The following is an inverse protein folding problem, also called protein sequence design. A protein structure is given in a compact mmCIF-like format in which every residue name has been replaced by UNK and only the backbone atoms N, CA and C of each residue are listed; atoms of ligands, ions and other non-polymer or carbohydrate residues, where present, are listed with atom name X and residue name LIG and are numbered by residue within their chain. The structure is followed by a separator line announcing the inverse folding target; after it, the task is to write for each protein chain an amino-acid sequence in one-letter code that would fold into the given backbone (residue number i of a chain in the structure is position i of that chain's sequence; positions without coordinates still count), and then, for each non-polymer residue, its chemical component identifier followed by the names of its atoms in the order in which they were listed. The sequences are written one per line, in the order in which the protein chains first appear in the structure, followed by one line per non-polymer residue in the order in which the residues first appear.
data_IF_722192936405
#
_entry.id   IF_722192936405
#
_cell.length_a   1.000
_cell.length_b   1.000
_cell.length_c   1.000
_cell.angle_alpha   90.00
_cell.angle_beta   90.00
_cell.angle_gamma   90.00
#
_symmetry.space_group_name_H-M   'P 1'
#
loop_
_entity.id
_entity.type
_entity.pdbx_description
1 polymer ?
#
# COMPACT_ATOMS: atom_id res chain seq x y z
N UNK A 1 -7.42 59.21 -35.40
CA UNK A 1 -6.63 60.22 -36.12
C UNK A 1 -4.83 59.56 -35.71
N UNK A 2 -4.84 60.32 -37.68
CA UNK A 2 -3.60 60.26 -38.12
C UNK A 2 -2.14 60.36 -37.86
N UNK A 3 -1.59 59.94 -37.99
CA UNK A 3 -0.75 60.79 -38.99
C UNK A 3 0.55 59.24 -38.94
N UNK A 4 1.33 58.73 -40.17
CA UNK A 4 2.60 59.13 -41.15
C UNK A 4 3.68 59.10 -40.53
N UNK A 5 4.96 59.30 -40.80
CA UNK A 5 5.55 58.36 -41.92
C UNK A 5 6.99 58.02 -41.65
N UNK A 6 7.78 57.15 -42.19
CA UNK A 6 8.62 57.14 -43.60
C UNK A 6 9.85 56.49 -43.19
N UNK A 7 10.35 55.80 -44.62
CA UNK A 7 11.14 55.50 -45.27
C UNK A 7 12.77 55.33 -45.10
N UNK A 8 13.09 53.95 -45.30
CA UNK A 8 14.25 53.50 -45.67
C UNK A 8 15.23 52.45 -45.33
N UNK A 9 15.54 52.11 -47.12
CA UNK A 9 16.28 51.11 -47.23
C UNK A 9 17.73 51.08 -47.65
N UNK A 10 18.50 50.35 -47.25
CA UNK A 10 20.36 49.62 -47.89
C UNK A 10 20.63 48.71 -47.14
N UNK A 11 21.24 47.57 -48.30
CA UNK A 11 22.27 46.88 -48.03
C UNK A 11 23.11 45.73 -47.22
N UNK A 12 23.27 44.06 -47.52
CA UNK A 12 24.04 43.72 -48.00
C UNK A 12 25.27 43.50 -46.89
N UNK A 13 25.32 42.33 -46.06
CA UNK A 13 26.81 41.33 -46.76
C UNK A 13 26.93 40.47 -45.36
N UNK A 14 27.10 39.28 -45.77
CA UNK A 14 27.62 38.40 -44.75
C UNK A 14 27.22 36.89 -44.25
N UNK A 15 27.94 35.96 -45.17
CA UNK A 15 27.58 34.79 -44.55
C UNK A 15 28.54 33.57 -43.60
N UNK A 16 28.37 33.84 -42.37
CA UNK A 16 29.29 32.82 -41.77
C UNK A 16 28.43 31.78 -41.43
N UNK A 17 28.92 30.13 -41.11
CA UNK A 17 28.17 29.55 -40.99
C UNK A 17 27.92 28.85 -39.97
N UNK A 18 26.23 28.39 -39.50
CA UNK A 18 26.05 27.58 -37.87
C UNK A 18 26.94 26.71 -37.85
N UNK A 19 27.78 26.25 -37.15
CA UNK A 19 27.88 25.40 -36.55
C UNK A 19 26.73 24.11 -36.04
N UNK A 20 26.37 23.48 -37.03
CA UNK A 20 25.68 22.17 -36.60
C UNK A 20 26.10 21.38 -34.97
N UNK A 21 25.71 22.59 -34.42
CA UNK A 21 25.57 22.16 -33.17
C UNK A 21 24.10 21.13 -33.13
N UNK A 22 24.28 19.47 -33.18
CA UNK A 22 23.18 19.06 -32.94
C UNK A 22 22.91 18.85 -31.63
N UNK A 23 21.67 19.79 -31.59
CA UNK A 23 20.61 19.56 -30.12
C UNK A 23 20.33 18.44 -30.11
N UNK A 24 20.67 17.34 -29.57
CA UNK A 24 20.19 15.98 -29.67
C UNK A 24 19.12 16.32 -28.77
N UNK A 25 17.81 16.70 -28.78
CA UNK A 25 16.06 16.62 -28.50
C UNK A 25 16.76 15.12 -27.54
N UNK A 26 16.42 15.31 -26.53
CA UNK A 26 16.43 14.09 -25.18
C UNK A 26 15.30 13.28 -25.29
N UNK A 27 15.10 12.55 -26.22
CA UNK A 27 13.65 11.81 -26.11
C UNK A 27 13.30 11.61 -24.79
N UNK A 28 11.79 11.94 -24.99
CA UNK A 28 11.06 11.34 -23.10
C UNK A 28 11.42 10.34 -23.12
N UNK A 29 12.41 10.24 -21.93
CA UNK A 29 12.29 8.88 -21.47
C UNK A 29 10.71 8.03 -21.10
N UNK A 30 10.31 6.98 -22.46
CA UNK A 30 9.49 6.28 -21.71
C UNK A 30 9.12 5.65 -20.33
N UNK A 31 8.05 5.67 -19.94
CA UNK A 31 8.14 5.26 -18.36
C UNK A 31 8.66 3.65 -18.59
N UNK A 32 9.65 3.99 -17.84
CA UNK A 32 9.78 2.17 -17.58
C UNK A 32 9.05 1.83 -16.57
N UNK A 33 8.52 0.96 -16.95
CA UNK A 33 7.62 -0.05 -15.75
C UNK A 33 8.44 -0.62 -14.73
N UNK A 34 8.02 0.30 -13.80
CA UNK A 34 9.06 0.01 -12.24
C UNK A 34 9.14 -1.10 -12.05
N UNK A 35 10.27 -2.00 -12.39
CA UNK A 35 10.31 -3.18 -11.86
C UNK A 35 10.06 -3.08 -10.19
N UNK A 36 9.48 -4.23 -9.71
CA UNK A 36 8.95 -4.40 -8.41
C UNK A 36 10.26 -5.32 -7.80
N UNK A 37 10.53 -5.32 -6.80
CA UNK A 37 10.13 -3.79 -5.45
C UNK A 37 10.49 -2.69 -5.98
N UNK A 38 9.96 -1.34 -5.47
CA UNK A 38 10.55 -0.37 -6.08
C UNK A 38 10.50 0.71 -4.98
N UNK A 39 10.51 1.99 -5.11
CA UNK A 39 11.09 2.98 -4.22
C UNK A 39 11.43 2.69 -2.42
N UNK A 40 12.50 1.81 -2.38
CA UNK A 40 13.30 1.29 -1.53
C UNK A 40 12.58 -0.11 -0.60
N UNK A 41 11.26 -0.48 -1.29
CA UNK A 41 10.72 -1.14 -0.55
C UNK A 41 11.38 -2.87 -0.68
N UNK A 42 11.16 -3.57 0.71
CA UNK A 42 11.99 -4.74 0.86
C UNK A 42 11.54 -5.58 -0.25
N UNK A 43 12.57 -6.57 -0.87
CA UNK A 43 12.12 -7.85 -2.03
C UNK A 43 10.97 -8.94 -0.67
N UNK A 44 9.85 -9.79 -1.42
CA UNK A 44 9.47 -10.69 -1.21
C UNK A 44 10.37 -12.03 -1.29
N UNK A 45 10.80 -12.36 -0.32
CA UNK A 45 12.32 -13.46 -0.73
C UNK A 45 11.57 -15.02 -1.36
N UNK A 46 10.50 -15.34 -0.56
CA UNK A 46 9.32 -16.51 -0.51
C UNK A 46 8.32 -16.27 -1.29
N UNK A 47 7.57 -15.35 -2.46
CA UNK A 47 6.52 -15.18 -2.43
C UNK A 47 5.49 -16.44 -2.66
N UNK A 48 4.39 -15.77 -2.38
CA UNK A 48 2.76 -16.82 -2.25
C UNK A 48 2.41 -16.94 -3.41
N UNK A 49 2.11 -17.68 -3.87
CA UNK A 49 1.82 -17.81 -4.88
C UNK A 49 0.01 -17.87 -5.42
N UNK A 50 -0.32 -19.11 -4.42
CA UNK A 50 -1.76 -19.27 -4.46
C UNK A 50 -2.38 -18.78 -3.47
N UNK A 51 -3.12 -17.25 -4.39
CA UNK A 51 -3.72 -16.54 -3.12
C UNK A 51 -5.09 -16.30 -3.90
N UNK A 52 -5.88 -17.19 -4.99
CA UNK A 52 -6.82 -16.89 -5.80
C UNK A 52 -8.27 -17.23 -4.23
N UNK A 53 -7.95 -18.48 -3.62
CA UNK A 53 -9.19 -18.76 -2.67
C UNK A 53 -8.70 -17.45 -1.55
N UNK A 54 -8.07 -16.87 -1.06
CA UNK A 54 -8.10 -16.05 -0.13
C UNK A 54 -8.36 -14.66 -0.42
N UNK A 55 -8.36 -14.42 -2.13
CA UNK A 55 -9.21 -13.31 -2.49
C UNK A 55 -10.58 -13.19 -2.94
N UNK A 56 -10.68 -14.64 -3.00
CA UNK A 56 -12.30 -14.92 -3.23
C UNK A 56 -13.16 -14.53 -2.03
N UNK A 57 -12.55 -15.80 -1.05
CA UNK A 57 -13.00 -15.38 0.48
C UNK A 57 -12.07 -15.29 1.88
N UNK A 58 -12.17 -13.92 1.81
CA UNK A 58 -10.88 -13.55 2.84
C UNK A 58 -11.26 -14.03 3.97
N UNK A 59 -12.48 -14.57 4.63
CA UNK A 59 -12.45 -15.22 6.05
C UNK A 59 -11.84 -16.95 6.41
N UNK A 60 -11.71 -17.27 5.25
CA UNK A 60 -10.75 -18.39 5.24
C UNK A 60 -9.45 -18.60 6.12
N UNK A 61 -8.76 -16.91 5.32
CA UNK A 61 -7.52 -16.94 5.80
C UNK A 61 -7.11 -16.72 7.53
N UNK A 62 -8.26 -16.83 8.96
CA UNK A 62 -7.87 -17.20 9.68
C UNK A 62 -8.85 -17.06 10.56
N UNK A 63 -9.12 -18.55 10.90
CA UNK A 63 -10.30 -18.71 12.02
C UNK A 63 -10.86 -18.17 12.81
N UNK A 64 -12.41 -17.53 12.74
CA UNK A 64 -13.21 -17.27 13.63
C UNK A 64 -12.28 -17.23 15.52
N UNK A 65 -12.18 -19.07 15.47
CA UNK A 65 -11.59 -19.42 17.03
C UNK A 65 -10.44 -18.60 17.23
N UNK A 66 -9.39 -18.38 15.82
CA UNK A 66 -8.05 -18.00 16.35
C UNK A 66 -8.73 -16.40 16.41
N UNK A 67 -8.95 -15.58 15.83
CA UNK A 67 -9.28 -14.14 16.24
C UNK A 67 -10.03 -14.27 17.63
N UNK A 68 -10.73 -15.35 18.11
CA UNK A 68 -11.63 -14.74 19.20
C UNK A 68 -10.42 -15.23 20.75
N UNK A 69 -9.43 -15.82 20.06
CA UNK A 69 -8.12 -16.08 21.18
C UNK A 69 -7.72 -14.70 21.59
N UNK A 70 -7.31 -14.14 20.48
CA UNK A 70 -5.93 -13.10 19.94
C UNK A 70 -6.86 -11.62 20.71
N UNK A 71 -8.45 -11.67 20.33
CA UNK A 71 -9.11 -10.14 20.61
C UNK A 71 -10.66 -10.03 21.08
N UNK A 72 -10.88 -11.36 21.71
CA UNK A 72 -12.09 -11.26 22.79
C UNK A 72 -13.68 -12.06 21.78
N UNK A 73 -14.38 -12.95 22.12
CA UNK A 73 -15.66 -12.80 21.84
C UNK A 73 -16.18 -12.27 20.46
N UNK A 74 -16.12 -12.38 19.20
CA UNK A 74 -16.83 -12.16 17.85
C UNK A 74 -17.88 -12.55 17.65
N UNK A 75 -19.03 -11.63 17.57
CA UNK A 75 -20.44 -11.47 17.26
C UNK A 75 -20.78 -11.81 16.31
N UNK A 76 -20.59 -11.53 15.20
CA UNK A 76 -20.47 -11.96 13.79
C UNK A 76 -18.85 -11.24 13.16
N UNK A 77 -19.01 -12.28 11.90
CA UNK A 77 -18.03 -12.12 10.85
C UNK A 77 -18.61 -11.47 9.69
N UNK A 78 -18.06 -11.17 8.82
CA UNK A 78 -18.86 -10.34 7.58
C UNK A 78 -17.30 -10.35 6.08
N UNK A 79 -18.08 -9.93 5.29
CA UNK A 79 -16.88 -10.12 4.00
C UNK A 79 -17.87 -8.54 3.26
N UNK A 80 -16.14 -7.71 3.38
CA UNK A 80 -16.28 -6.41 2.52
C UNK A 80 -16.06 -6.71 1.38
N UNK A 81 -16.66 -5.99 0.47
CA UNK A 81 -16.02 -5.81 -1.12
C UNK A 81 -15.44 -4.29 -1.16
N UNK A 82 -14.33 -4.08 -1.10
CA UNK A 82 -13.62 -2.69 -0.99
C UNK A 82 -13.55 -2.57 -2.50
N UNK A 83 -12.53 -1.75 -2.95
CA UNK A 83 -12.16 -0.95 -3.97
C UNK A 83 -10.56 -2.25 -4.48
N UNK A 84 -10.19 -2.17 -3.81
CA UNK A 84 -8.95 -3.00 -3.91
C UNK A 84 -8.79 -4.61 -3.95
N UNK A 85 -10.11 -5.39 -3.09
CA UNK A 85 -9.89 -6.29 -2.84
C UNK A 85 -10.98 -6.98 -1.65
N UNK A 86 -11.68 -7.93 -1.17
CA UNK A 86 -12.34 -8.23 -0.49
C UNK A 86 -11.81 -8.19 0.83
N UNK A 87 -12.32 -8.11 1.76
CA UNK A 87 -11.54 -8.41 3.27
C UNK A 87 -12.84 -8.82 4.00
N UNK A 88 -12.10 -10.05 5.18
CA UNK A 88 -13.11 -10.16 6.39
C UNK A 88 -12.71 -9.08 7.57
N UNK A 89 -14.12 -9.09 8.21
CA UNK A 89 -14.65 -8.49 8.91
C UNK A 89 -14.66 -9.44 10.28
N UNK A 90 -14.25 -8.95 11.19
CA UNK A 90 -14.71 -9.90 12.62
C UNK A 90 -14.90 -8.64 13.83
N UNK A 91 -16.24 -8.92 13.96
CA UNK A 91 -16.87 -7.45 14.99
C UNK A 91 -17.01 -8.37 16.21
N UNK A 92 -16.44 -7.80 17.03
CA UNK A 92 -16.48 -8.00 18.70
C UNK A 92 -17.73 -7.37 19.50
N UNK A 93 -17.83 -8.49 20.68
CA UNK A 93 -19.13 -8.12 21.17
C UNK A 93 -18.59 -7.29 22.06
N UNK A 94 -17.50 -6.64 22.36
CA UNK A 94 -16.71 -6.17 23.43
C UNK A 94 -16.69 -4.77 22.61
N UNK A 95 -17.60 -3.80 22.94
CA UNK A 95 -17.54 -2.33 22.30
C UNK A 95 -17.80 -2.11 20.51
N UNK A 96 -18.15 -1.10 20.27
CA UNK A 96 -18.17 -1.28 18.56
C UNK A 96 -16.61 -1.02 17.85
N UNK A 97 -15.97 -2.42 18.54
CA UNK A 97 -14.44 -2.97 18.23
C UNK A 97 -14.41 -3.75 16.96
N UNK A 98 -13.66 -4.16 16.38
CA UNK A 98 -13.38 -4.80 14.62
C UNK A 98 -12.11 -5.19 14.51
N UNK A 99 -11.30 -6.18 13.68
CA UNK A 99 -10.31 -6.67 13.19
C UNK A 99 -10.83 -6.68 11.79
N UNK A 100 -10.52 -6.05 10.70
CA UNK A 100 -10.47 -6.64 9.35
C UNK A 100 -9.23 -6.64 8.86
N UNK A 101 -9.34 -7.95 8.06
CA UNK A 101 -7.96 -8.46 6.95
C UNK A 101 -8.46 -9.16 5.13
N UNK A 102 -7.51 -8.78 4.74
CA UNK A 102 -7.77 -9.32 4.11
C UNK A 102 -6.24 -9.16 2.46
N UNK A 103 -6.62 -9.85 1.36
CA UNK A 103 -5.43 -9.30 0.38
C UNK A 103 -5.93 -8.25 -0.69
N UNK A 104 -5.25 -7.33 -1.16
CA UNK A 104 -5.63 -6.24 -1.95
C UNK A 104 -4.84 -6.46 -3.40
N UNK A 105 -5.68 -7.23 -4.34
CA UNK A 105 -5.09 -7.78 -5.84
C UNK A 105 -5.68 -6.35 -6.21
N UNK A 106 -6.41 -5.34 -6.02
CA UNK A 106 -5.98 -4.38 -6.76
C UNK A 106 -5.15 -3.02 -6.62
N UNK A 107 -4.23 -3.20 -5.22
CA UNK A 107 -3.03 -2.74 -5.36
C UNK A 107 -2.01 -3.31 -5.82
N UNK A 108 -1.13 -3.30 -7.22
CA UNK A 108 -0.54 -3.31 -8.06
C UNK A 108 1.45 -3.50 -8.05
N UNK A 109 1.17 -2.53 -6.84
CA UNK A 109 2.58 -2.27 -6.40
C UNK A 109 3.19 -2.77 -4.97
N UNK A 110 2.25 -3.71 -4.54
CA UNK A 110 2.54 -4.04 -3.15
C UNK A 110 2.74 -3.61 -2.23
N UNK A 111 4.04 -3.18 -1.66
CA UNK A 111 4.42 -2.53 -0.45
C UNK A 111 5.28 -1.38 -1.07
N UNK A 112 5.10 -1.56 -2.27
CA UNK A 112 6.20 0.02 -2.99
C UNK A 112 5.47 1.05 -3.18
N UNK A 113 3.60 0.54 -3.11
CA UNK A 113 3.25 1.82 -3.08
C UNK A 113 2.96 2.77 -2.10
N UNK A 114 3.44 2.03 -0.61
CA UNK A 114 3.11 2.64 0.72
C UNK A 114 4.81 3.36 0.81
N UNK A 115 6.00 2.38 0.50
CA UNK A 115 7.12 3.25 0.19
C UNK A 115 7.17 4.31 -0.61
N UNK A 116 7.07 4.60 -1.70
CA UNK A 116 6.64 5.84 -2.32
C UNK A 116 5.75 6.63 -1.98
N UNK A 117 4.46 6.60 -1.34
CA UNK A 117 3.82 7.48 -0.57
C UNK A 117 3.88 7.79 0.44
N UNK A 118 5.08 7.04 1.41
CA UNK A 118 5.91 7.69 2.51
C UNK A 118 6.76 9.00 1.68
N UNK A 119 7.55 8.58 1.14
CA UNK A 119 8.75 9.40 0.24
C UNK A 119 8.09 10.69 -0.36
N UNK A 120 6.67 11.18 -0.77
CA UNK A 120 5.90 11.77 -0.99
C UNK A 120 5.16 12.95 0.05
N UNK A 121 6.03 12.29 1.27
CA UNK A 121 4.85 12.57 2.65
C UNK A 121 3.30 12.30 2.70
N UNK A 122 3.04 11.42 1.99
CA UNK A 122 1.36 11.08 2.28
C UNK A 122 1.17 10.28 3.37
N UNK A 123 1.56 10.10 4.07
CA UNK A 123 2.12 9.06 5.27
C UNK A 123 2.38 9.61 6.88
N UNK A 124 1.26 9.85 7.62
CA UNK A 124 1.56 10.70 8.89
C UNK A 124 2.09 9.58 9.69
N UNK A 125 2.17 7.86 9.40
CA UNK A 125 2.50 6.79 10.55
C UNK A 125 3.61 6.28 9.39
N UNK A 126 4.25 5.66 9.12
CA UNK A 126 5.03 4.41 8.08
C UNK A 126 6.24 4.24 9.10
N UNK A 127 5.87 2.61 9.77
CA UNK A 127 7.28 1.95 10.35
C UNK A 127 7.32 0.72 9.83
N UNK A 128 8.29 0.43 9.15
CA UNK A 128 8.38 -1.05 8.68
C UNK A 128 8.75 -2.03 9.98
N UNK A 129 8.50 -3.01 9.89
CA UNK A 129 8.46 -3.51 11.22
C UNK A 129 9.71 -5.02 10.64
N UNK A 130 10.27 -5.87 12.18
CA UNK A 130 10.10 -7.13 11.68
C UNK A 130 9.54 -8.25 10.85
N UNK A 131 10.15 -9.04 9.87
CA UNK A 131 9.51 -9.80 9.08
C UNK A 131 8.54 -10.79 9.64
N UNK A 132 7.30 -10.65 9.17
CA UNK A 132 6.25 -11.94 9.93
C UNK A 132 6.27 -12.59 8.94
N UNK A 133 6.35 -14.26 9.75
CA UNK A 133 6.41 -15.07 9.11
C UNK A 133 7.31 -15.48 7.85
N UNK A 134 8.62 -14.43 8.18
CA UNK A 134 9.47 -13.95 6.54
C UNK A 134 9.11 -12.96 6.06
N UNK A 135 8.10 -12.20 5.87
CA UNK A 135 7.25 -11.51 4.80
C UNK A 135 7.55 -10.11 5.43
N UNK A 136 7.99 -9.48 4.68
CA UNK A 136 8.21 -7.90 4.82
C UNK A 136 7.05 -7.63 5.29
N UNK A 137 6.81 -6.78 6.49
CA UNK A 137 5.27 -5.51 7.06
C UNK A 137 6.08 -3.89 6.72
N UNK A 138 4.94 -2.97 6.83
CA UNK A 138 4.75 -2.18 7.43
C UNK A 138 3.72 -1.87 8.48
N UNK A 139 3.89 -1.11 9.26
CA UNK A 139 2.72 -0.40 10.50
C UNK A 139 2.85 1.20 9.44
N UNK A 140 1.34 1.35 9.49
CA UNK A 140 1.40 2.91 8.38
C UNK A 140 -0.13 3.51 8.63
N UNK A 141 -0.25 4.75 8.32
CA UNK A 141 -1.94 5.29 8.17
C UNK A 141 -1.68 6.52 7.77
N UNK A 142 -2.91 7.65 7.56
CA UNK A 142 -2.68 8.98 7.08
C UNK A 142 -3.64 9.64 7.54
N UNK A 143 -3.42 9.86 8.70
CA UNK A 143 -4.17 10.94 9.34
C UNK A 143 -5.44 10.27 10.46
N UNK A 144 -5.70 9.23 10.72
CA UNK A 144 -6.39 7.83 11.29
C UNK A 144 -5.96 7.55 12.49
N UNK A 145 -4.69 7.47 12.83
CA UNK A 145 -3.93 7.41 13.80
C UNK A 145 -5.42 7.58 15.32
N UNK A 146 -5.31 6.83 16.38
CA UNK A 146 -6.00 7.30 17.47
C UNK A 146 -5.66 5.57 17.95
N UNK A 147 -6.24 5.60 19.50
CA UNK A 147 -6.27 4.66 20.44
C UNK A 147 -6.85 4.00 19.79
N UNK A 148 -6.49 2.20 20.07
CA UNK A 148 -6.98 1.22 19.45
C UNK A 148 -6.99 1.00 17.87
N UNK A 149 -6.53 1.84 16.97
CA UNK A 149 -6.39 1.68 15.35
C UNK A 149 -5.17 1.02 15.16
N UNK A 150 -5.06 0.06 14.54
CA UNK A 150 -3.51 -0.15 13.64
C UNK A 150 -3.61 -0.70 12.39
N UNK A 151 -3.09 -0.24 11.12
CA UNK A 151 -3.31 -0.40 9.88
C UNK A 151 -1.97 -1.06 9.45
N UNK A 152 -1.77 -2.24 9.72
CA UNK A 152 -0.87 -3.12 8.94
C UNK A 152 -0.57 -4.10 7.88
N UNK A 153 0.04 -3.35 6.82
CA UNK A 153 0.24 -4.03 5.41
C UNK A 153 2.02 -5.11 5.72
N UNK A 154 1.35 -6.36 4.74
CA UNK A 154 2.87 -7.65 4.83
C UNK A 154 2.76 -7.68 3.62
N UNK A 155 4.23 -7.24 3.14
CA UNK A 155 4.19 -8.17 1.33
C UNK A 155 4.20 -9.34 1.24
N UNK A 156 3.40 -9.91 0.84
CA UNK A 156 3.50 -11.48 0.36
C UNK A 156 3.68 -11.73 -1.18
N UNK A 157 3.98 -10.91 -2.04
CA UNK A 157 4.19 -10.75 -3.37
C UNK A 157 5.02 -9.01 -3.72
N UNK A 158 5.76 -8.68 -4.21
CA UNK A 158 6.43 -8.02 -4.15
C UNK A 158 4.93 -6.54 -4.89
N UNK A 159 4.28 -7.33 -5.54
CA UNK A 159 3.03 -6.45 -6.12
C UNK A 159 1.47 -7.05 -5.85
N UNK A 160 1.87 -7.68 -4.49
CA UNK A 160 0.59 -7.84 -3.88
C UNK A 160 0.58 -7.87 -2.19
N UNK A 161 -0.08 -7.35 -1.17
CA UNK A 161 -0.12 -6.98 0.27
C UNK A 161 -1.05 -8.06 0.66
N UNK A 162 -1.00 -8.54 2.00
CA UNK A 162 -2.11 -9.20 3.24
C UNK A 162 -2.38 -7.55 3.71
N UNK A 163 -3.27 -7.05 4.29
CA UNK A 163 -3.94 -6.24 5.26
C UNK A 163 -4.27 -6.44 6.56
N UNK A 164 -3.71 -5.75 7.41
CA UNK A 164 -4.81 -6.29 9.00
C UNK A 164 -5.24 -5.16 9.58
N UNK A 165 -6.33 -4.35 9.85
CA UNK A 165 -7.07 -3.63 10.20
C UNK A 165 -7.63 -3.81 11.74
N UNK A 166 -7.13 -3.69 12.88
CA UNK A 166 -7.88 -3.42 13.82
C UNK A 166 -8.34 -1.98 14.27
N UNK A 167 -9.79 -2.08 14.38
CA UNK A 167 -10.37 -1.22 15.12
C UNK A 167 -10.76 -0.75 16.52
N UNK A 168 -10.36 -0.98 17.91
CA UNK A 168 -10.56 -1.31 18.91
C UNK A 168 -11.51 0.14 19.90
N UNK A 169 -12.33 -0.35 20.56
CA UNK A 169 -12.75 0.54 21.44
C UNK A 169 -12.88 0.08 23.27
N UNK A 170 -13.21 1.11 23.70
CA UNK A 170 -13.30 0.42 25.49
C UNK A 170 -13.83 -0.81 25.41
N UNK A 171 -13.63 -1.53 26.42
CA UNK A 171 -13.87 -3.09 26.62
C UNK A 171 -13.39 -3.96 25.94
N UNK A 172 -12.49 -3.59 24.53
CA UNK A 172 -11.98 -4.47 24.01
C UNK A 172 -10.37 -5.22 25.00
N UNK A 173 -10.03 -6.25 24.80
CA UNK A 173 -8.84 -6.46 26.29
C UNK A 173 -7.41 -6.17 24.86
N UNK A 174 -7.50 -6.05 23.84
CA UNK A 174 -6.42 -5.37 22.64
C UNK A 174 -6.73 -3.82 22.71
N UNK A 175 -6.99 -3.20 23.22
CA UNK A 175 -7.41 -1.90 23.01
C UNK A 175 -6.26 -1.32 23.23
N UNK A 176 -5.31 -1.45 24.03
CA UNK A 176 -3.99 -0.77 24.56
C UNK A 176 -2.73 -1.31 23.43
N UNK A 177 -3.15 -2.16 22.55
CA UNK A 177 -1.94 -3.24 21.80
C UNK A 177 -2.61 -3.16 20.20
N UNK A 178 -3.28 -2.68 20.00
CA UNK A 178 -3.55 -3.23 18.23
C UNK A 178 -2.95 -3.37 17.21
N UNK A 179 -1.87 -2.87 17.44
CA UNK A 179 -0.16 -3.84 16.44
C UNK A 179 0.21 -4.84 16.79
N UNK A 180 -0.31 -5.40 17.87
CA UNK A 180 0.25 -6.83 18.86
C UNK A 180 -1.03 -7.83 18.29
N UNK A 181 -2.26 -6.89 18.11
CA UNK A 181 -3.11 -7.91 17.27
C UNK A 181 -2.96 -8.03 16.32
N UNK A 182 -3.22 -6.69 15.41
CA UNK A 182 -2.51 -6.87 14.11
C UNK A 182 -1.44 -7.98 13.51
N UNK A 183 -0.34 -7.72 14.23
CA UNK A 183 0.66 -9.07 14.02
C UNK A 183 0.70 -10.40 14.16
N UNK A 184 -0.39 -10.59 14.97
CA UNK A 184 -0.47 -12.26 15.47
C UNK A 184 -2.08 -12.61 14.52
N UNK A 185 -2.57 -11.74 14.28
CA UNK A 185 -3.91 -12.02 13.01
C UNK A 185 -3.53 -12.21 11.54
N UNK A 186 -2.26 -11.18 11.57
CA UNK A 186 -1.50 -11.62 10.10
C UNK A 186 -0.10 -12.36 9.89
N UNK A 187 0.29 -13.20 11.15
CA UNK A 187 1.16 -14.11 11.44
C UNK A 187 0.26 -15.74 10.75
N UNK A 188 -0.73 -15.49 11.55
CA UNK A 188 -2.07 -16.85 11.52
C UNK A 188 -2.27 -16.71 10.06
N UNK A 189 -2.81 -15.72 9.14
CA UNK A 189 -3.07 -15.64 7.92
C UNK A 189 -1.88 -16.13 6.88
N UNK A 190 -0.35 -15.13 6.98
CA UNK A 190 0.74 -15.90 6.31
C UNK A 190 0.74 -17.16 6.55
N UNK A 191 0.87 -17.77 7.71
CA UNK A 191 0.89 -19.49 8.08
C UNK A 191 0.22 -20.24 6.95
N UNK A 192 -1.18 -19.93 7.27
CA UNK A 192 -2.32 -20.58 6.11
C UNK A 192 -1.98 -20.70 4.89
N UNK A 193 -1.55 -19.36 4.46
CA UNK A 193 -1.10 -19.09 3.09
C UNK A 193 -0.12 -19.81 2.48
N UNK A 194 0.63 -19.83 3.16
CA UNK A 194 2.04 -20.67 2.60
C UNK A 194 1.43 -22.14 2.56
N UNK A 195 0.61 -22.75 3.05
CA UNK A 195 -0.33 -24.29 3.44
C UNK A 195 -1.06 -24.48 2.48
N UNK A 196 -1.42 -23.59 1.47
CA UNK A 196 -2.86 -22.87 0.45
C UNK A 196 -2.10 -23.90 -1.07
#
# INVERSE_FOLDING_TARGET
MSVAAVSGLLLVSGCSDPKTGNATSAAPTAPTSARLPSNGAPAVTDPILNTAQAESDPCSTVATAQIEELGGKVEKTEVDDGTFGKSCGWIFEAGPSSVTAGLLPGNKDGLSSLYAKHAQGGLSTFKPIDSIEGYPGVIYDNGGEGKGRCVLAVGVRDDLTYTVTPLLATGNPMLSDPCSLATKVAAAAIKKLKGA
#
